data_IF_210025601701
#
_entry.id   IF_210025601701
#
_cell.length_a   1.000
_cell.length_b   1.000
_cell.length_c   1.000
_cell.angle_alpha   90.00
_cell.angle_beta   90.00
_cell.angle_gamma   90.00
#
_symmetry.space_group_name_H-M   'P 1'
#
loop_
_entity.id
_entity.type
_entity.pdbx_description
1 polymer ?
#
# COMPACT_ATOMS: atom_id res chain seq x y z
N UNK A 1 8.69 -8.96 5.57
CA UNK A 1 9.10 -7.87 6.13
C UNK A 1 10.15 -7.06 5.55
N UNK A 2 9.38 -7.04 4.17
CA UNK A 2 10.08 -5.83 2.60
C UNK A 2 9.61 -4.05 2.65
N UNK A 3 8.49 -4.34 3.48
CA UNK A 3 8.04 -2.58 3.53
C UNK A 3 9.36 -1.81 4.15
N UNK A 4 10.09 -2.27 5.49
CA UNK A 4 10.82 -1.69 5.79
C UNK A 4 12.15 -1.24 5.32
N UNK A 5 12.69 -2.20 4.38
CA UNK A 5 13.56 -2.46 3.48
C UNK A 5 13.33 -1.51 2.33
N UNK A 6 12.36 -1.32 1.64
CA UNK A 6 11.81 -0.34 1.01
C UNK A 6 11.41 1.28 1.37
N UNK A 7 11.17 1.06 2.70
CA UNK A 7 10.86 2.73 3.54
C UNK A 7 12.26 2.90 3.46
N UNK A 8 13.22 2.44 3.77
CA UNK A 8 14.98 3.02 3.63
C UNK A 8 15.39 3.53 2.64
N UNK A 9 15.60 2.47 1.83
CA UNK A 9 16.08 3.06 0.51
C UNK A 9 15.68 4.71 -0.08
N UNK A 10 13.51 4.70 0.19
CA UNK A 10 13.01 5.52 -0.18
C UNK A 10 13.46 7.15 0.47
N UNK A 11 14.07 6.54 1.70
CA UNK A 11 14.50 7.39 2.95
C UNK A 11 15.72 8.27 2.91
N UNK A 12 16.46 7.06 2.45
CA UNK A 12 17.69 7.64 1.71
C UNK A 12 18.01 8.36 0.57
N UNK A 13 16.96 8.30 -0.32
CA UNK A 13 16.82 8.62 -1.67
C UNK A 13 16.03 10.48 -1.77
N UNK A 14 15.65 10.27 -0.44
CA UNK A 14 14.42 11.66 -0.19
C UNK A 14 13.05 11.37 -1.61
N UNK A 15 12.75 10.05 -1.59
CA UNK A 15 12.25 10.13 -2.38
C UNK A 15 10.50 9.80 -1.34
N UNK A 16 9.43 10.50 -1.21
CA UNK A 16 8.20 10.06 -0.28
C UNK A 16 7.43 9.16 -0.90
N UNK A 17 7.44 8.17 -0.23
CA UNK A 17 6.77 6.85 -0.17
C UNK A 17 5.63 6.77 0.62
N UNK A 18 5.03 5.67 0.40
CA UNK A 18 3.55 5.31 1.49
C UNK A 18 3.83 3.73 1.17
N UNK A 19 3.87 2.51 1.95
CA UNK A 19 3.36 1.51 1.92
C UNK A 19 1.72 1.11 2.18
N UNK A 20 1.58 0.50 1.80
CA UNK A 20 0.04 -0.18 1.58
C UNK A 20 0.01 -1.65 1.80
N UNK A 21 -0.15 -2.55 3.01
CA UNK A 21 -0.08 -3.62 3.19
C UNK A 21 -1.77 -4.02 3.88
N UNK A 22 -1.78 -5.69 3.54
CA UNK A 22 -2.91 -6.30 4.10
C UNK A 22 -1.99 -7.42 4.77
N UNK A 23 -3.40 -7.53 5.09
CA UNK A 23 -2.93 -8.89 6.58
C UNK A 23 -3.21 -10.25 6.13
N UNK A 24 -2.66 -11.13 5.66
CA UNK A 24 -3.28 -12.36 5.79
C UNK A 24 -3.08 -13.57 6.58
N UNK A 25 -2.30 -13.50 7.79
CA UNK A 25 -2.40 -13.84 9.20
C UNK A 25 -2.25 -13.25 10.22
N UNK A 26 -2.84 -13.27 11.11
CA UNK A 26 -2.79 -13.05 12.36
C UNK A 26 -1.72 -13.63 13.30
N UNK A 27 -0.28 -12.69 13.39
CA UNK A 27 0.56 -12.76 14.41
C UNK A 27 0.12 -13.84 15.84
N UNK A 28 0.10 -15.06 15.78
CA UNK A 28 -0.60 -15.28 17.37
C UNK A 28 -1.77 -15.35 17.69
N UNK A 29 -2.90 -14.94 16.63
CA UNK A 29 -4.31 -14.78 16.97
C UNK A 29 -4.97 -15.45 15.90
N UNK A 30 -4.23 -16.62 15.23
CA UNK A 30 -5.31 -17.76 14.97
C UNK A 30 -5.38 -18.97 15.50
N UNK A 31 -5.78 -19.91 15.37
CA UNK A 31 -5.67 -21.28 15.98
C UNK A 31 -4.51 -21.86 16.04
N UNK A 32 -4.00 -22.06 17.80
CA UNK A 32 -2.86 -22.13 18.04
C UNK A 32 -1.69 -22.64 17.41
N UNK A 33 -1.86 -23.81 16.40
CA UNK A 33 -0.92 -24.46 15.92
C UNK A 33 -1.10 -24.28 14.31
N UNK A 34 -1.54 -23.56 13.84
CA UNK A 34 -1.41 -22.79 12.11
C UNK A 34 -1.55 -21.78 12.13
N UNK A 35 -0.50 -21.39 10.58
CA UNK A 35 -0.55 -20.10 9.96
C UNK A 35 -1.73 -19.97 8.79
N UNK A 36 -2.47 -19.04 8.96
CA UNK A 36 -3.74 -18.90 7.74
C UNK A 36 -3.32 -17.81 6.55
N UNK A 37 -2.25 -17.84 6.66
CA UNK A 37 -1.69 -17.25 5.41
C UNK A 37 -1.94 -17.99 4.08
N UNK A 38 -2.21 -19.28 3.88
CA UNK A 38 -2.79 -19.84 2.76
C UNK A 38 -4.17 -20.03 2.66
N UNK A 39 -4.83 -19.55 3.38
CA UNK A 39 -6.35 -19.56 3.87
C UNK A 39 -7.06 -17.75 2.82
N UNK A 40 -6.26 -16.86 3.44
CA UNK A 40 -6.26 -15.47 3.67
C UNK A 40 -5.45 -14.78 2.08
N UNK A 41 -3.97 -15.51 1.74
CA UNK A 41 -3.00 -14.90 1.10
C UNK A 41 -3.72 -14.02 -0.70
N UNK A 42 -4.79 -14.73 -0.84
CA UNK A 42 -5.41 -14.71 -2.05
C UNK A 42 -6.14 -13.44 -2.09
N UNK A 43 -7.16 -13.50 -0.64
CA UNK A 43 -7.84 -12.12 -0.32
C UNK A 43 -7.14 -10.60 -0.05
N UNK A 44 -5.80 -11.28 0.67
CA UNK A 44 -5.24 -10.07 1.21
C UNK A 44 -4.36 -9.29 -0.18
N UNK A 45 -4.37 -9.86 -1.00
CA UNK A 45 -3.12 -9.41 -2.17
C UNK A 45 -4.28 -9.08 -3.33
N UNK A 46 -5.12 -9.62 -3.25
CA UNK A 46 -6.56 -9.05 -4.25
C UNK A 46 -6.52 -7.54 -3.86
N UNK A 47 -6.84 -7.58 -2.77
CA UNK A 47 -7.55 -5.92 -1.80
C UNK A 47 -6.37 -5.16 -1.92
N UNK A 48 -4.88 -5.90 -1.45
CA UNK A 48 -4.08 -4.31 -1.02
C UNK A 48 -3.61 -4.02 -2.68
N UNK A 49 -3.48 -4.85 -4.04
CA UNK A 49 -3.80 -4.53 -5.27
C UNK A 49 -4.77 -3.37 -5.66
N UNK A 50 -6.08 -3.89 -5.16
CA UNK A 50 -7.19 -2.93 -5.70
C UNK A 50 -7.08 -1.31 -4.59
N UNK A 51 -6.98 -1.08 -3.86
CA UNK A 51 -6.25 0.00 -2.51
C UNK A 51 -5.01 0.55 -3.37
N UNK A 52 -3.74 0.01 -3.79
CA UNK A 52 -2.64 0.61 -4.38
C UNK A 52 -3.38 1.50 -5.55
N UNK A 53 -4.22 0.16 -6.51
CA UNK A 53 -4.79 1.07 -7.90
C UNK A 53 -5.79 2.22 -7.56
N UNK A 54 -6.80 2.21 -6.75
CA UNK A 54 -7.44 3.22 -6.40
C UNK A 54 -6.79 4.66 -6.07
N UNK A 55 -5.50 4.43 -4.74
CA UNK A 55 -5.29 5.25 -4.33
C UNK A 55 -3.76 6.19 -5.59
N UNK A 56 -3.58 5.35 -7.26
CA UNK A 56 -2.82 6.01 -7.51
C UNK A 56 -3.83 6.49 -8.62
N UNK A 57 -4.92 6.13 -8.64
CA UNK A 57 -6.17 6.76 -9.87
C UNK A 57 -6.28 8.20 -9.37
N UNK A 58 -6.59 8.28 -7.72
CA UNK A 58 -6.93 9.40 -7.14
C UNK A 58 -5.75 10.35 -6.65
N UNK A 59 -4.55 10.00 -6.68
CA UNK A 59 -3.53 10.84 -6.91
C UNK A 59 -3.02 11.95 -8.25
N UNK A 60 -3.48 10.81 -9.51
CA UNK A 60 -3.61 11.16 -10.63
C UNK A 60 -4.23 12.53 -10.94
N UNK A 61 -5.39 12.44 -10.39
CA UNK A 61 -6.62 13.07 -10.60
C UNK A 61 -6.17 14.72 -9.68
N UNK A 62 -5.63 14.25 -8.50
CA UNK A 62 -5.35 15.02 -7.34
C UNK A 62 -4.27 16.27 -8.57
N UNK A 63 -3.38 15.51 -8.81
CA UNK A 63 -2.28 16.68 -9.24
C UNK A 63 -2.88 16.86 -10.72
N UNK A 64 -3.60 16.99 -11.40
CA UNK A 64 -4.55 17.64 -12.53
C UNK A 64 -5.39 18.74 -12.02
N UNK A 65 -6.08 18.34 -11.00
CA UNK A 65 -6.86 19.13 -10.35
C UNK A 65 -6.38 20.74 -9.77
N UNK A 66 -4.96 20.49 -9.00
CA UNK A 66 -3.67 21.74 -8.41
C UNK A 66 -3.19 22.04 -9.53
N UNK A 67 -3.01 21.51 -10.82
CA UNK A 67 -2.14 21.96 -11.73
C UNK A 67 -3.44 23.53 -12.70
N UNK A 68 -4.43 22.45 -12.59
CA UNK A 68 -5.33 23.38 -13.48
C UNK A 68 -5.57 24.61 -12.39
N UNK A 69 -6.02 24.23 -11.38
CA UNK A 69 -5.83 25.67 -10.09
C UNK A 69 -4.73 27.05 -10.26
N UNK A 70 -3.55 26.51 -10.68
CA UNK A 70 -2.43 27.26 -10.33
C UNK A 70 -2.47 28.00 -12.15
N UNK A 71 -2.63 27.35 -12.83
CA UNK A 71 -2.62 27.64 -14.18
C UNK A 71 -3.78 28.52 -15.22
N UNK A 72 -4.88 29.09 -13.82
CA UNK A 72 -6.28 30.07 -13.99
C UNK A 72 -5.73 31.45 -13.30
N UNK A 73 -4.39 31.31 -12.34
CA UNK A 73 -4.04 32.07 -11.50
C UNK A 73 -2.62 33.66 -12.62
#
# INVERSE_FOLDING_TARGET
MESASVALICLQQRVPFIVIRAISDLAGGGGADSNEADAFLTLASKNSVTAVLEFVKQLSASKEFVKQLSASK
#
